data_IF_259592468655
#
_entry.id   IF_259592468655
#
_cell.length_a   1.000
_cell.length_b   1.000
_cell.length_c   1.000
_cell.angle_alpha   90.00
_cell.angle_beta   90.00
_cell.angle_gamma   90.00
#
_symmetry.space_group_name_H-M   'P 1'
#
loop_
_entity.id
_entity.type
_entity.pdbx_description
1 polymer ?
#
# COMPACT_ATOMS: atom_id res chain seq x y z
N UNK A 1 -6.84 6.82 -7.48
CA UNK A 1 -5.60 6.71 -7.24
C UNK A 1 -4.90 5.30 -7.13
N UNK A 2 -5.63 4.28 -6.16
CA UNK A 2 -5.66 3.54 -6.29
C UNK A 2 -4.87 2.67 -6.67
N UNK A 3 -5.97 2.37 -8.31
CA UNK A 3 -5.03 1.68 -9.72
C UNK A 3 -3.80 2.12 -10.53
N UNK A 4 -4.02 3.24 -10.31
CA UNK A 4 -2.44 4.29 -10.86
C UNK A 4 -1.41 3.22 -10.08
N UNK A 5 -1.36 3.45 -8.71
CA UNK A 5 -0.35 2.66 -8.33
C UNK A 5 -0.07 1.22 -8.08
N UNK A 6 -1.09 0.72 -8.28
CA UNK A 6 -1.24 -1.16 -8.88
C UNK A 6 -0.67 -1.25 -9.69
N UNK A 7 -0.82 -0.56 -11.08
CA UNK A 7 -0.30 -0.37 -12.29
C UNK A 7 0.89 -0.10 -12.61
N UNK A 8 1.56 0.99 -11.74
CA UNK A 8 2.84 1.03 -12.07
C UNK A 8 3.92 0.01 -11.30
N UNK A 9 2.78 -0.27 -10.17
CA UNK A 9 3.69 -1.19 -9.05
C UNK A 9 3.94 -2.93 -10.27
N UNK A 10 2.87 -3.29 -11.00
CA UNK A 10 3.01 -4.27 -11.86
C UNK A 10 4.25 -3.88 -13.27
N UNK A 11 3.99 -2.31 -13.67
CA UNK A 11 4.86 -2.26 -14.14
C UNK A 11 6.04 -2.22 -14.24
N UNK A 12 6.48 -2.07 -12.67
CA UNK A 12 8.08 -2.06 -12.30
C UNK A 12 8.67 -3.95 -12.11
N UNK A 13 7.39 -4.65 -11.99
CA UNK A 13 7.29 -5.82 -11.59
C UNK A 13 7.94 -6.66 -12.92
N UNK A 14 7.06 -6.44 -14.17
CA UNK A 14 7.47 -7.09 -15.70
C UNK A 14 8.79 -6.65 -16.50
N UNK A 15 9.46 -4.90 -15.81
CA UNK A 15 10.59 -4.91 -16.00
C UNK A 15 11.38 -5.39 -15.63
N UNK A 16 11.39 -5.93 -13.99
CA UNK A 16 12.27 -6.57 -13.17
C UNK A 16 12.40 -7.88 -13.59
N UNK A 17 11.79 -8.52 -14.14
CA UNK A 17 11.63 -9.72 -14.77
C UNK A 17 12.19 -9.98 -15.96
N UNK A 18 11.76 -8.79 -16.92
CA UNK A 18 12.89 -9.12 -18.05
C UNK A 18 13.76 -8.59 -18.21
N UNK A 19 14.71 -8.14 -17.70
CA UNK A 19 15.95 -7.36 -17.16
C UNK A 19 16.86 -8.15 -16.53
N UNK A 20 15.88 -9.88 -15.99
CA UNK A 20 16.54 -11.05 -14.96
C UNK A 20 17.62 -11.77 -16.23
N UNK A 21 17.98 -11.42 -17.08
CA UNK A 21 18.66 -12.20 -18.03
C UNK A 21 19.68 -11.11 -18.52
N UNK A 22 19.83 -10.43 -18.05
CA UNK A 22 21.44 -9.65 -17.88
C UNK A 22 21.42 -9.12 -16.85
N UNK A 23 22.75 -9.79 -16.08
CA UNK A 23 23.22 -9.58 -15.35
C UNK A 23 22.81 -8.55 -13.97
N UNK A 24 22.96 -9.26 -12.86
CA UNK A 24 22.65 -8.52 -11.26
C UNK A 24 23.45 -7.67 -11.01
N UNK A 25 22.73 -6.53 -11.45
CA UNK A 25 23.69 -4.87 -11.41
C UNK A 25 23.18 -4.61 -10.04
N UNK A 26 23.45 -3.64 -9.66
CA UNK A 26 23.68 -2.81 -8.47
C UNK A 26 22.28 -2.40 -8.55
N UNK A 27 22.42 -1.76 -9.43
CA UNK A 27 20.72 -0.51 -10.04
C UNK A 27 20.05 -1.95 -10.24
N UNK A 28 19.71 -3.25 -10.66
CA UNK A 28 18.74 -4.09 -10.52
C UNK A 28 18.12 -4.63 -9.15
N UNK A 29 19.30 -4.84 -8.40
CA UNK A 29 19.39 -5.02 -6.69
C UNK A 29 18.11 -4.05 -5.91
N UNK A 30 18.76 -2.86 -6.38
CA UNK A 30 18.30 -1.48 -5.62
C UNK A 30 16.95 -1.19 -6.06
N UNK A 31 16.86 -1.21 -7.68
CA UNK A 31 14.86 -1.20 -7.99
C UNK A 31 14.17 -2.50 -7.38
N UNK A 32 14.34 -3.87 -7.72
CA UNK A 32 14.02 -4.85 -6.54
C UNK A 32 13.69 -4.52 -5.11
N UNK A 33 14.51 -4.37 -4.19
CA UNK A 33 14.36 -3.56 -2.83
C UNK A 33 13.72 -2.12 -3.00
N UNK A 34 13.53 -1.44 -3.87
CA UNK A 34 12.57 -0.58 -3.86
C UNK A 34 11.16 -0.60 -4.06
N UNK A 35 11.20 -1.87 -5.07
CA UNK A 35 10.04 -2.39 -5.53
C UNK A 35 9.41 -3.34 -4.46
N UNK A 36 9.94 -4.01 -3.77
CA UNK A 36 9.56 -4.94 -2.51
C UNK A 36 8.54 -3.68 -1.62
N UNK A 37 9.46 -2.78 -0.96
CA UNK A 37 9.36 -1.57 0.01
C UNK A 37 7.96 -1.04 -0.55
N UNK A 38 8.08 -0.03 -1.73
CA UNK A 38 6.73 0.40 -1.95
C UNK A 38 5.74 -0.93 -1.90
N UNK A 39 5.93 -2.01 -2.46
CA UNK A 39 4.57 -2.81 -2.41
C UNK A 39 3.67 -3.29 -0.82
N UNK A 40 4.88 -3.42 -0.03
CA UNK A 40 4.65 -3.34 1.51
C UNK A 40 3.78 -2.32 1.84
N UNK A 41 4.41 -1.12 1.93
CA UNK A 41 3.63 0.12 1.90
C UNK A 41 2.36 0.48 1.29
N UNK A 42 1.81 0.05 -0.07
CA UNK A 42 0.69 -0.36 -0.67
C UNK A 42 -0.38 -1.03 0.43
N UNK A 43 0.18 -2.54 0.56
CA UNK A 43 -0.74 -2.93 1.33
C UNK A 43 -0.85 -2.75 2.62
N UNK A 44 0.05 -2.24 3.46
CA UNK A 44 -0.33 -1.47 4.59
C UNK A 44 -0.84 -0.09 4.68
N UNK A 45 -1.36 0.67 3.66
CA UNK A 45 -2.17 1.90 3.61
C UNK A 45 -3.36 1.19 2.95
N UNK A 46 -3.93 -0.23 1.83
CA UNK A 46 -4.94 -0.33 1.94
C UNK A 46 -5.59 -1.15 3.11
N UNK A 47 -4.75 -1.71 4.04
CA UNK A 47 -5.37 -2.35 4.95
C UNK A 47 -5.70 -1.36 6.12
N UNK A 48 -5.13 -0.26 5.98
CA UNK A 48 -5.54 1.06 6.77
C UNK A 48 -6.77 1.18 6.24
N UNK A 49 -7.20 1.71 4.85
CA UNK A 49 -8.28 2.26 4.35
C UNK A 49 -9.66 1.14 4.10
N UNK A 50 -9.30 -0.11 4.39
CA UNK A 50 -10.17 -1.18 4.62
C UNK A 50 -10.59 -1.30 6.06
N UNK A 51 -9.65 -0.64 7.17
CA UNK A 51 -10.77 -0.78 8.57
C UNK A 51 -11.21 0.37 8.57
N UNK A 52 -10.99 1.75 7.86
CA UNK A 52 -11.37 2.79 7.97
C UNK A 52 -12.90 2.88 7.20
N UNK A 53 -12.91 1.77 5.94
CA UNK A 53 -14.69 1.68 5.44
C UNK A 53 -15.22 0.87 6.46
N UNK A 54 -14.43 -0.41 6.82
CA UNK A 54 -15.51 -1.00 8.23
C UNK A 54 -16.02 -0.60 9.12
N UNK A 55 -15.05 0.68 9.74
CA UNK A 55 -15.91 1.26 10.68
C UNK A 55 -16.62 2.66 10.23
N UNK A 56 -16.87 2.89 8.93
CA UNK A 56 -17.41 4.03 8.41
C UNK A 56 -19.06 3.27 8.43
N UNK A 57 -18.70 1.99 7.72
CA UNK A 57 -19.91 1.10 7.42
C UNK A 57 -20.85 0.92 9.00
N UNK A 58 -20.11 0.24 9.86
CA UNK A 58 -20.59 0.02 11.81
C UNK A 58 -21.33 1.50 11.98
N UNK A 59 -20.98 2.43 11.86
CA UNK A 59 -21.35 4.22 12.04
C UNK A 59 -22.66 4.62 11.67
N UNK A 60 -22.01 3.98 10.22
CA UNK A 60 -23.55 4.13 9.06
C UNK A 60 -25.08 3.45 9.57
N UNK A 61 -24.15 2.02 9.85
CA UNK A 61 -25.42 1.14 10.16
C UNK A 61 -25.91 1.49 11.63
N UNK A 62 -25.51 2.17 12.91
CA UNK A 62 -25.87 2.37 13.98
C UNK A 62 -26.69 4.00 13.79
N UNK A 63 -26.49 4.91 12.80
CA UNK A 63 -26.88 5.93 12.65
C UNK A 63 -28.48 5.38 11.73
N UNK A 64 -28.53 4.28 10.90
CA UNK A 64 -29.56 4.33 10.47
C UNK A 64 -30.91 3.37 11.77
N UNK A 65 -29.97 2.42 12.27
CA UNK A 65 -31.03 1.84 13.70
C UNK A 65 -31.43 2.69 14.28
N UNK A 66 -30.53 3.75 14.74
CA UNK A 66 -31.25 4.98 15.36
C UNK A 66 -32.25 5.94 14.97
N UNK A 67 -32.12 6.11 13.31
CA UNK A 67 -33.37 6.72 12.78
C UNK A 67 -34.93 6.04 12.77
N UNK A 68 -34.51 4.80 12.76
CA UNK A 68 -35.82 3.67 12.54
C UNK A 68 -36.26 3.50 13.80
N UNK A 69 -35.64 3.44 15.10
CA UNK A 69 -36.16 3.47 16.52
C UNK A 69 -36.72 4.98 16.85
N UNK A 70 -36.61 6.26 15.86
CA UNK A 70 -37.29 7.44 16.17
C UNK A 70 -38.62 7.34 15.87
N UNK A 71 -38.73 6.57 14.89
CA UNK A 71 -39.75 6.50 13.72
C UNK A 71 -40.44 5.50 14.14
N UNK A 72 -40.45 4.96 15.72
CA UNK A 72 -41.55 3.68 16.11
C UNK A 72 -40.93 2.19 15.68
N UNK A 73 -39.81 2.36 14.93
CA UNK A 73 -39.71 0.53 14.22
C UNK A 73 -38.51 0.38 14.91
N UNK A 74 -38.79 -0.43 16.25
CA UNK A 74 -37.43 -1.25 17.22
C UNK A 74 -36.93 -2.47 16.13
N UNK A 75 -35.59 -2.51 15.38
CA UNK A 75 -35.32 -2.99 14.57
C UNK A 75 -33.72 -3.81 15.40
N UNK A 76 -33.59 -5.70 15.32
CA UNK A 76 -32.73 -6.14 15.75
C UNK A 76 -31.37 -5.58 14.96
N UNK A 77 -30.01 -5.96 15.39
CA UNK A 77 -28.68 -6.45 14.74
C UNK A 77 -28.96 -6.77 13.40
N UNK A 78 -29.59 -7.97 13.94
CA UNK A 78 -29.63 -8.85 12.46
C UNK A 78 -31.01 -8.60 11.58
N UNK A 79 -32.19 -8.48 11.81
CA UNK A 79 -33.53 -7.91 10.86
C UNK A 79 -32.45 -6.63 10.24
N UNK A 80 -31.52 -5.46 10.96
CA UNK A 80 -31.31 -4.38 10.10
C UNK A 80 -30.37 -4.49 9.22
N UNK A 81 -29.46 -6.05 9.83
CA UNK A 81 -28.39 -6.46 8.75
C UNK A 81 -29.01 -6.99 7.17
N UNK A 82 -30.23 -7.78 7.58
CA UNK A 82 -30.72 -8.28 6.46
C UNK A 82 -31.53 -7.48 5.63
N UNK A 83 -32.00 -6.57 6.25
CA UNK A 83 -32.77 -5.03 5.37
C UNK A 83 -31.32 -4.30 4.36
N UNK A 84 -30.08 -4.51 5.06
CA UNK A 84 -29.28 -3.68 4.20
C UNK A 84 -28.69 -4.53 3.14
N UNK A 85 -28.92 -6.05 3.52
CA UNK A 85 -28.27 -7.09 2.23
C UNK A 85 -29.67 -7.11 1.06
N UNK A 86 -30.73 -6.99 1.57
CA UNK A 86 -31.87 -7.01 0.49
C UNK A 86 -31.64 -6.26 -0.56
N UNK A 87 -30.97 -5.38 -0.45
CA UNK A 87 -30.95 -3.81 -1.41
C UNK A 87 -31.88 -2.75 -1.95
N UNK A 88 -33.16 -2.58 -1.30
CA UNK A 88 -34.36 -2.56 -1.22
C UNK A 88 -34.68 -1.55 -0.13
N UNK A 89 -34.00 0.07 -1.07
CA UNK A 89 -34.38 1.38 0.23
C UNK A 89 -35.98 1.47 0.70
N UNK A 90 -37.04 0.46 -0.06
CA UNK A 90 -38.46 0.58 -0.23
C UNK A 90 -38.52 0.01 1.90
N UNK A 91 -37.69 -1.34 2.37
CA UNK A 91 -37.62 -1.72 2.98
C UNK A 91 -37.96 -1.23 4.42
N UNK A 92 -37.07 0.45 4.56
CA UNK A 92 -36.91 0.90 5.46
C UNK A 92 -38.60 1.69 5.58
N UNK A 93 -39.02 2.19 4.72
CA UNK A 93 -40.50 3.14 4.55
C UNK A 93 -41.37 1.98 5.43
N UNK A 94 -41.55 0.77 4.70
CA UNK A 94 -42.46 -0.29 5.35
C UNK A 94 -42.68 -0.20 6.65
N UNK A 95 -44.07 0.53 7.06
CA UNK A 95 -44.28 0.24 8.21
C UNK A 95 -44.24 1.76 8.96
N UNK A 96 -43.75 2.56 8.33
CA UNK A 96 -43.45 4.03 9.11
C UNK A 96 -45.31 4.95 8.68
N UNK A 97 -45.10 5.66 9.65
CA UNK A 97 -46.80 6.71 9.68
C UNK A 97 -45.92 8.05 9.15
N UNK A 98 -46.87 8.70 8.21
CA UNK A 98 -46.33 10.23 7.79
C UNK A 98 -46.85 11.29 8.46
N UNK A 99 -45.56 10.95 9.56
CA UNK A 99 -45.07 12.87 9.94
C UNK A 99 -44.43 13.10 9.64
N UNK A 100 -44.02 14.48 9.72
CA UNK A 100 -43.27 15.14 9.22
C UNK A 100 -42.00 15.22 9.94
N UNK A 101 -41.46 14.58 11.21
CA UNK A 101 -40.91 13.49 11.60
C UNK A 101 -39.62 12.40 11.07
N UNK A 102 -41.15 11.82 10.83
CA UNK A 102 -40.80 10.62 10.18
C UNK A 102 -39.92 10.56 8.34
N UNK A 103 -40.47 11.62 8.00
CA UNK A 103 -39.88 12.09 6.58
C UNK A 103 -38.22 12.49 6.73
N UNK A 104 -38.05 13.06 7.66
CA UNK A 104 -36.51 13.68 7.99
C UNK A 104 -35.52 12.48 8.22
N UNK A 105 -36.39 11.80 9.08
CA UNK A 105 -35.80 10.18 9.46
C UNK A 105 -35.53 9.49 8.38
N UNK A 106 -36.72 8.77 7.41
CA UNK A 106 -36.26 8.52 6.60
C UNK A 106 -35.44 8.73 5.08
N UNK A 107 -35.57 9.95 4.84
CA UNK A 107 -34.50 10.58 4.59
C UNK A 107 -33.14 10.99 4.79
N UNK A 108 -32.70 11.06 5.73
CA UNK A 108 -31.27 10.04 6.54
C UNK A 108 -31.20 8.48 5.75
N UNK A 109 -32.21 7.90 6.60
CA UNK A 109 -31.65 6.67 6.25
C UNK A 109 -31.25 6.26 4.83
N UNK A 110 -32.46 6.64 3.74
CA UNK A 110 -31.91 6.77 2.01
C UNK A 110 -30.35 7.14 2.14
N UNK A 111 -30.29 8.36 2.72
CA UNK A 111 -28.71 8.73 2.30
C UNK A 111 -27.70 8.01 3.01
N UNK A 112 -28.09 7.27 3.76
CA UNK A 112 -27.00 6.32 4.97
C UNK A 112 -26.69 4.96 3.81
N UNK A 113 -27.94 4.40 3.64
CA UNK A 113 -27.75 3.43 2.87
C UNK A 113 -27.67 3.40 1.20
N UNK A 114 -27.62 5.01 0.82
CA UNK A 114 -26.69 5.27 -0.37
C UNK A 114 -25.14 5.13 0.25
N UNK A 115 -24.88 5.66 0.96
CA UNK A 115 -23.20 5.34 1.25
C UNK A 115 -22.96 3.99 1.56
N UNK A 116 -23.48 3.16 2.71
CA UNK A 116 -23.07 1.80 2.35
C UNK A 116 -23.00 1.16 1.26
N UNK A 117 -24.10 1.08 0.26
CA UNK A 117 -23.82 0.69 -1.42
C UNK A 117 -22.72 1.13 -2.05
N UNK A 118 -22.30 2.74 -1.75
CA UNK A 118 -21.15 3.06 -2.49
C UNK A 118 -19.75 1.99 -2.02
N UNK A 119 -19.80 2.09 -0.16
CA UNK A 119 -18.79 1.59 0.40
C UNK A 119 -18.61 0.49 -0.09
N UNK A 120 -19.52 -0.22 -0.54
CA UNK A 120 -19.50 -2.58 -0.92
C UNK A 120 -18.81 -2.20 -2.23
N UNK A 121 -18.88 -1.38 -2.60
CA UNK A 121 -18.46 -1.36 -3.81
C UNK A 121 -16.94 -1.02 -3.99
N UNK A 122 -16.74 0.17 -3.33
CA UNK A 122 -15.07 0.48 -3.10
C UNK A 122 -14.19 -0.73 -2.35
N UNK A 123 -15.29 -1.75 -1.37
CA UNK A 123 -14.44 -2.53 -0.95
C UNK A 123 -14.12 -3.85 -1.63
N UNK A 124 -15.20 -4.00 -2.51
CA UNK A 124 -15.16 -4.73 -3.61
C UNK A 124 -13.70 -4.51 -4.34
N UNK A 125 -13.43 -3.47 -4.63
CA UNK A 125 -12.78 -2.66 -5.73
C UNK A 125 -11.22 -3.21 -4.98
N UNK A 126 -11.25 -2.91 -3.51
CA UNK A 126 -10.08 -2.81 -2.64
C UNK A 126 -9.53 -4.60 -2.88
N UNK A 127 -10.65 -5.73 -2.63
CA UNK A 127 -10.58 -6.73 -2.33
C UNK A 127 -9.63 -7.51 -3.72
N UNK A 128 -10.30 -7.14 -4.89
CA UNK A 128 -9.46 -7.80 -6.30
C UNK A 128 -8.16 -7.04 -6.08
N UNK A 129 -7.94 -6.01 -5.73
CA UNK A 129 -6.34 -5.42 -5.84
C UNK A 129 -5.17 -6.11 -4.40
N UNK A 130 -6.33 -6.20 -3.49
CA UNK A 130 -5.43 -6.99 -2.39
C UNK A 130 -5.24 -8.43 -3.32
N UNK A 131 -5.98 -9.38 -3.96
CA UNK A 131 -5.66 -11.01 -3.93
C UNK A 131 -4.78 -10.50 -5.18
N UNK A 132 -4.40 -9.39 -6.25
CA UNK A 132 -3.78 -9.42 -7.36
C UNK A 132 -2.03 -9.14 -6.07
N UNK A 133 -1.98 -7.96 -5.23
CA UNK A 133 -0.81 -7.64 -4.16
C UNK A 133 -0.10 -8.84 -3.01
N UNK A 134 -1.13 -9.77 -3.10
CA UNK A 134 -1.04 -11.07 -2.25
C UNK A 134 0.51 -11.57 -3.43
N UNK A 135 -0.56 -11.97 -4.42
CA UNK A 135 0.58 -12.82 -5.00
C UNK A 135 2.03 -12.23 -4.87
N UNK A 136 2.25 -10.62 -5.34
CA UNK A 136 3.19 -9.87 -5.85
C UNK A 136 3.99 -9.89 -4.19
N UNK A 137 3.37 -9.84 -3.28
CA UNK A 137 4.60 -10.32 -2.05
C UNK A 137 4.99 -11.13 -1.80
N UNK A 138 4.27 -12.21 -1.95
CA UNK A 138 4.78 -13.78 -1.78
C UNK A 138 6.10 -14.16 -2.87
N UNK A 139 5.79 -13.77 -3.73
CA UNK A 139 6.66 -14.11 -4.61
C UNK A 139 8.34 -13.53 -4.64
N UNK A 140 8.52 -12.04 -4.01
CA UNK A 140 9.08 -11.18 -3.10
C UNK A 140 10.22 -11.83 -2.01
N UNK A 141 9.96 -12.66 -1.35
CA UNK A 141 9.78 -12.63 0.07
C UNK A 141 11.50 -13.42 0.24
N UNK A 142 11.39 -14.37 -0.63
CA UNK A 142 13.39 -14.56 -0.95
C UNK A 142 14.53 -13.76 -1.47
N UNK A 143 13.94 -12.98 -1.43
CA UNK A 143 14.95 -11.83 -2.44
C UNK A 143 15.21 -10.34 -1.12
N UNK A 144 14.37 -10.13 -0.51
CA UNK A 144 14.85 -9.05 0.54
C UNK A 144 16.02 -9.15 1.40
N UNK A 145 15.89 -10.04 1.88
CA UNK A 145 16.79 -10.85 2.81
C UNK A 145 18.19 -10.75 2.43
N UNK A 146 18.40 -11.39 1.14
CA UNK A 146 19.84 -11.53 0.67
C UNK A 146 20.33 -10.27 0.20
N UNK A 147 19.21 -9.15 -0.10
CA UNK A 147 19.50 -7.58 -0.64
C UNK A 147 20.14 -7.13 0.66
N UNK A 148 19.59 -7.06 2.22
CA UNK A 148 20.30 -6.41 3.29
C UNK A 148 21.71 -7.15 3.27
N UNK A 149 21.94 -8.36 3.24
CA UNK A 149 23.26 -8.73 3.08
C UNK A 149 24.13 -8.43 1.86
N UNK A 150 23.70 -8.03 1.00
CA UNK A 150 24.58 -7.99 -0.44
C UNK A 150 24.57 -6.27 -0.30
N UNK A 151 23.62 -5.86 0.15
CA UNK A 151 24.18 -4.21 0.20
C UNK A 151 24.80 -3.66 1.58
N UNK A 152 25.02 -4.73 2.75
CA UNK A 152 26.16 -4.55 3.63
C UNK A 152 27.11 -4.97 2.72
N UNK A 153 27.49 -5.77 2.24
CA UNK A 153 28.89 -6.14 1.54
C UNK A 153 29.19 -5.29 0.28
N UNK A 154 28.23 -4.64 -0.50
CA UNK A 154 28.86 -3.38 -1.14
C UNK A 154 29.08 -2.21 -0.92
N UNK A 155 28.49 -2.38 0.54
CA UNK A 155 28.97 -0.59 1.51
C UNK A 155 30.53 -0.67 1.87
N UNK A 156 30.96 -2.09 2.34
CA UNK A 156 31.95 -2.34 2.87
C UNK A 156 33.12 -2.93 1.84
N UNK A 157 32.88 -3.05 0.41
CA UNK A 157 33.82 -3.29 -0.57
C UNK A 157 33.83 -1.40 -0.91
N UNK A 158 33.01 -0.62 -1.17
CA UNK A 158 33.05 0.66 -1.60
C UNK A 158 34.23 1.30 -0.16
N UNK A 159 34.31 0.92 1.04
CA UNK A 159 35.05 1.46 1.99
C UNK A 159 36.32 0.65 1.76
N UNK A 160 36.59 -0.65 1.59
CA UNK A 160 37.98 -1.00 0.93
C UNK A 160 38.45 -0.57 0.02
N UNK A 161 37.55 -0.09 -1.61
CA UNK A 161 38.26 0.41 -2.49
C UNK A 161 38.44 1.86 -2.15
N UNK A 162 37.90 2.92 -0.85
CA UNK A 162 38.55 4.03 -0.80
C UNK A 162 39.81 4.06 0.34
N UNK A 163 39.83 3.00 1.38
CA UNK A 163 41.26 2.42 1.55
C UNK A 163 42.39 2.65 0.55
N UNK A 164 41.95 1.17 -0.25
CA UNK A 164 43.12 1.05 -1.34
C UNK A 164 43.34 2.38 -1.80
N UNK A 165 42.54 3.20 -3.01
CA UNK A 165 42.28 4.36 -3.09
C UNK A 165 43.36 5.42 -3.13
N UNK A 166 43.13 5.47 -1.39
CA UNK A 166 44.07 6.53 -0.83
C UNK A 166 45.22 6.13 -0.24
N UNK A 167 45.61 4.60 -0.11
CA UNK A 167 47.02 4.72 0.03
C UNK A 167 47.78 4.49 -1.45
N UNK A 168 46.84 4.22 -2.88
CA UNK A 168 47.40 4.39 -3.73
C UNK A 168 47.96 5.98 -4.12
N UNK A 169 47.43 6.73 -3.70
CA UNK A 169 47.23 8.39 -4.09
C UNK A 169 48.56 8.90 -3.05
N UNK A 170 48.96 8.19 -1.62
CA UNK A 170 49.95 8.16 -0.62
C UNK A 170 51.08 7.84 -1.67
N UNK A 171 50.95 6.15 -2.16
CA UNK A 171 52.44 6.13 -2.81
C UNK A 171 52.70 6.79 -3.76
N UNK A 172 51.76 7.00 -4.93
CA UNK A 172 51.82 7.83 -6.11
C UNK A 172 52.82 9.27 -5.48
N UNK A 173 52.23 10.21 -5.03
CA UNK A 173 53.07 11.40 -4.09
C UNK A 173 53.96 11.46 -3.51
N UNK A 174 54.69 9.58 -2.70
CA UNK A 174 55.93 9.86 -2.42
C UNK A 174 56.76 9.68 -3.16
N UNK A 175 56.25 8.58 -4.41
CA UNK A 175 57.04 8.44 -5.89
C UNK A 175 57.36 9.42 -6.10
N UNK A 176 56.84 10.53 -6.76
CA UNK A 176 56.30 11.68 -7.61
C UNK A 176 57.64 12.29 -6.15
N UNK A 177 57.46 13.16 -4.99
CA UNK A 177 59.06 13.27 -4.26
C UNK A 177 60.34 12.99 -4.59
N UNK A 178 59.88 11.66 -4.39
CA UNK A 178 61.71 10.97 -4.92
C UNK A 178 62.19 11.24 -5.83
N UNK A 179 61.47 11.19 -7.03
CA UNK A 179 62.08 11.28 -8.22
C UNK A 179 62.17 12.56 -8.73
N UNK A 180 61.73 13.64 -7.87
CA UNK A 180 61.96 14.82 -8.31
C UNK A 180 63.55 14.97 -7.36
N UNK A 181 63.40 14.49 -6.24
CA UNK A 181 64.64 14.88 -5.36
C UNK A 181 66.27 13.82 -6.19
N UNK A 182 65.71 12.86 -6.84
CA UNK A 182 66.84 12.24 -7.90
C UNK A 182 67.01 12.87 -9.38
N UNK A 183 66.03 14.04 -9.42
CA UNK A 183 66.78 14.90 -10.59
C UNK A 183 67.05 16.03 -10.25
N UNK A 184 67.13 16.32 -8.64
CA UNK A 184 67.68 17.82 -8.42
C UNK A 184 69.11 16.92 -7.96
N UNK A 185 69.40 16.22 -7.83
CA UNK A 185 70.64 15.27 -7.58
C UNK A 185 71.54 14.64 -8.59
N UNK A 186 71.22 14.73 -10.04
CA UNK A 186 71.84 14.69 -11.18
C UNK A 186 72.24 15.98 -11.88
#
# INVERSE_FOLDING_TARGET
MANNARNKLKTIERNLEMEEAERVSADMRIRKSQHAVLSRKFVDVMTKYNEAQVDFREKSKGRIQRQLEITGKATTDEELEEMLEGGNAAVFTAGIVDSGISKQALSEIEARHKDIVRLESSIKELHDMFVDIAMLVESQGNMVDNIEVNVGKAVDHVEAAKTETKKAVRYQSKARKHCLICHLHS
#
